data_IF_998671989124
#
_entry.id   IF_998671989124
#
_cell.length_a   1.000
_cell.length_b   1.000
_cell.length_c   1.000
_cell.angle_alpha   90.00
_cell.angle_beta   90.00
_cell.angle_gamma   90.00
#
_symmetry.space_group_name_H-M   'P 1'
#
loop_
_entity.id
_entity.type
_entity.pdbx_description
1 polymer ?
#
# COMPACT_ATOMS: atom_id res chain seq x y z
N UNK A 1 7.04 7.80 20.42
CA UNK A 1 6.36 7.64 19.27
C UNK A 1 6.77 7.24 18.54
N UNK A 2 7.27 6.19 17.96
CA UNK A 2 7.55 5.29 16.67
C UNK A 2 6.42 4.67 15.97
N UNK A 3 5.58 4.52 16.86
CA UNK A 3 4.57 3.72 16.11
C UNK A 3 3.95 3.55 15.27
N UNK A 4 3.23 3.08 14.39
CA UNK A 4 2.43 3.74 13.21
C UNK A 4 1.00 2.99 13.70
N UNK A 5 0.07 4.43 13.30
CA UNK A 5 -1.73 4.49 13.71
C UNK A 5 -2.10 3.16 13.34
N UNK A 6 -3.14 2.24 14.09
CA UNK A 6 -4.10 1.14 14.20
C UNK A 6 -4.14 1.56 12.69
N UNK A 7 -4.79 2.77 12.71
CA UNK A 7 -5.58 2.80 11.30
C UNK A 7 -4.69 2.55 9.77
N UNK A 8 -3.62 3.50 9.91
CA UNK A 8 -2.87 3.38 9.47
C UNK A 8 -2.17 1.87 8.65
N UNK A 9 -2.03 1.12 10.03
CA UNK A 9 -1.40 -0.01 9.96
C UNK A 9 -2.09 -0.88 9.32
N UNK A 10 -3.76 -0.73 9.63
CA UNK A 10 -4.94 -1.23 9.00
C UNK A 10 -4.74 -1.50 7.53
N UNK A 11 -4.73 0.21 6.86
CA UNK A 11 -4.60 0.66 5.38
C UNK A 11 -3.54 -0.58 4.47
N UNK A 12 -2.47 0.05 5.08
CA UNK A 12 -1.10 -0.86 4.78
C UNK A 12 -1.19 -2.20 4.30
N UNK A 13 -1.88 -2.78 5.35
CA UNK A 13 -1.88 -4.40 5.32
C UNK A 13 -2.86 -4.45 4.34
N UNK A 14 -4.47 -3.69 4.05
CA UNK A 14 -4.87 -3.68 2.73
C UNK A 14 -4.37 -3.79 1.81
N UNK A 15 -4.15 -2.68 1.35
CA UNK A 15 -3.98 -2.05 0.24
C UNK A 15 -2.07 -2.53 -0.25
N UNK A 16 -1.04 -2.05 0.37
CA UNK A 16 0.23 -2.03 0.03
C UNK A 16 0.75 -3.73 0.22
N UNK A 17 1.03 -4.57 -0.83
CA UNK A 17 1.67 -6.11 -0.78
C UNK A 17 3.04 -6.05 -0.97
N UNK A 18 3.40 -5.15 -1.08
CA UNK A 18 5.34 -4.81 -1.24
C UNK A 18 5.35 -3.07 -1.15
N UNK A 19 6.44 -2.92 -1.20
CA UNK A 19 7.32 -1.99 -1.53
C UNK A 19 7.26 -0.88 -2.28
N UNK A 20 6.89 -1.87 -3.30
CA UNK A 20 6.72 -1.32 -4.90
C UNK A 20 5.64 -0.54 -5.06
N UNK A 21 4.56 -1.25 -4.02
CA UNK A 21 3.37 -1.01 -4.09
C UNK A 21 2.98 0.40 -3.62
N UNK A 22 3.93 0.65 -2.27
CA UNK A 22 3.78 1.77 -1.25
C UNK A 22 4.20 2.53 -2.43
N UNK A 23 5.68 2.65 -3.48
CA UNK A 23 5.79 3.18 -4.24
C UNK A 23 5.02 3.88 -5.37
N UNK A 24 4.62 2.91 -5.85
CA UNK A 24 3.91 3.41 -6.87
C UNK A 24 2.93 4.54 -6.55
N UNK A 25 2.36 3.96 -5.32
CA UNK A 25 1.30 4.89 -4.36
C UNK A 25 1.68 6.33 -4.31
N UNK A 26 2.57 6.33 -3.69
CA UNK A 26 3.14 7.67 -3.31
C UNK A 26 3.31 8.18 -4.71
N UNK A 27 3.47 7.69 -6.04
CA UNK A 27 4.22 8.59 -6.90
C UNK A 27 3.24 8.96 -7.85
N UNK A 28 1.82 8.32 -7.57
CA UNK A 28 0.63 8.72 -7.98
C UNK A 28 0.15 9.69 -7.43
N UNK A 29 0.38 9.75 -6.21
CA UNK A 29 -0.38 10.69 -5.19
C UNK A 29 0.31 11.83 -5.08
N UNK A 30 1.54 12.24 -5.52
CA UNK A 30 2.40 12.98 -6.00
C UNK A 30 1.86 14.08 -7.11
N UNK A 31 1.79 13.62 -8.23
CA UNK A 31 0.99 14.35 -8.92
C UNK A 31 -1.08 13.75 -8.94
N UNK A 32 -1.35 14.10 -8.45
CA UNK A 32 -3.25 13.84 -8.26
C UNK A 32 -3.99 13.83 -9.49
N UNK A 33 -3.26 15.00 -10.33
CA UNK A 33 -4.49 15.32 -11.73
C UNK A 33 -3.79 14.76 -13.01
N UNK A 34 -2.50 13.98 -12.51
CA UNK A 34 -1.78 12.95 -13.79
C UNK A 34 -2.68 11.57 -13.98
N UNK A 35 -2.90 11.58 -14.96
CA UNK A 35 -3.25 10.07 -16.11
C UNK A 35 -1.75 9.57 -16.14
N UNK A 36 -1.90 7.93 -15.87
CA UNK A 36 -1.04 7.13 -15.88
C UNK A 36 -1.23 6.12 -17.38
N UNK A 37 0.15 6.23 -18.12
CA UNK A 37 -0.88 4.59 -18.66
C UNK A 37 0.37 3.74 -17.32
N UNK A 38 0.09 2.44 -17.55
CA UNK A 38 0.79 1.73 -17.08
C UNK A 38 2.24 1.40 -17.20
N UNK A 39 2.33 1.54 -19.10
CA UNK A 39 4.05 1.74 -19.30
C UNK A 39 4.62 2.71 -18.71
N UNK A 40 4.14 3.52 -18.53
CA UNK A 40 4.98 5.06 -17.85
C UNK A 40 4.96 4.86 -16.59
N UNK A 41 3.81 4.15 -15.76
CA UNK A 41 4.60 3.45 -14.54
C UNK A 41 5.69 2.50 -14.08
N UNK A 42 5.41 1.64 -15.27
CA UNK A 42 6.51 0.79 -15.18
C UNK A 42 8.32 1.41 -15.30
N UNK A 43 7.84 2.33 -16.41
CA UNK A 43 9.47 2.93 -16.76
C UNK A 43 9.74 3.38 -15.81
N UNK A 44 9.19 4.60 -14.86
CA UNK A 44 9.06 5.24 -13.72
C UNK A 44 9.74 4.72 -12.41
N UNK A 45 8.89 3.58 -12.32
CA UNK A 45 9.40 2.86 -10.83
C UNK A 45 10.52 1.44 -11.52
N UNK A 46 10.59 1.46 -13.02
CA UNK A 46 11.63 0.44 -13.16
C UNK A 46 10.85 -1.29 -12.57
N UNK A 47 9.96 -1.09 -12.68
CA UNK A 47 9.15 -2.33 -11.88
C UNK A 47 8.75 -3.23 -13.10
N UNK A 48 8.39 -4.77 -12.79
CA UNK A 48 7.59 -5.47 -13.88
C UNK A 48 6.26 -4.71 -14.21
N UNK A 49 6.14 -5.30 -15.71
CA UNK A 49 4.47 -4.99 -15.84
C UNK A 49 3.26 -5.42 -15.07
N UNK A 50 3.43 -7.06 -14.94
CA UNK A 50 2.97 -7.52 -14.08
C UNK A 50 2.91 -6.89 -12.37
N UNK A 51 3.88 -6.62 -12.05
CA UNK A 51 3.45 -6.05 -10.93
C UNK A 51 3.13 -4.61 -10.63
N UNK A 52 3.13 -3.91 -11.64
CA UNK A 52 2.29 -2.71 -12.02
C UNK A 52 0.71 -2.70 -12.43
N UNK A 53 0.42 -3.71 -13.22
CA UNK A 53 -0.86 -4.22 -13.75
C UNK A 53 -1.66 -4.31 -12.11
N UNK A 54 -1.15 -5.47 -11.42
CA UNK A 54 -1.76 -5.99 -9.94
C UNK A 54 -1.77 -4.64 -9.09
N UNK A 55 -0.90 -3.75 -8.63
CA UNK A 55 -1.29 -3.21 -7.72
C UNK A 55 -2.17 -1.91 -8.36
N UNK A 56 -1.93 -1.73 -9.72
CA UNK A 56 -3.17 -0.92 -10.33
C UNK A 56 -4.26 -1.44 -10.35
N UNK A 57 -5.08 -2.63 -10.68
CA UNK A 57 -5.80 -3.15 -10.28
C UNK A 57 -6.60 -3.32 -9.00
N UNK A 58 -5.47 -3.64 -7.80
CA UNK A 58 -5.74 -3.53 -6.34
C UNK A 58 -6.27 -1.54 -6.27
N UNK A 59 -5.34 -1.20 -6.48
CA UNK A 59 -5.93 0.34 -6.16
C UNK A 59 -7.01 0.91 -6.53
N UNK A 60 -7.67 0.27 -7.57
CA UNK A 60 -8.98 1.16 -8.08
C UNK A 60 -9.55 0.16 -7.40
N UNK A 61 -9.82 -1.51 -7.27
CA UNK A 61 -10.82 -2.15 -6.13
C UNK A 61 -10.58 -1.48 -4.63
N UNK A 62 -9.70 -1.16 -4.46
CA UNK A 62 -9.46 -0.50 -2.98
C UNK A 62 -10.00 1.25 -2.90
N UNK A 63 -10.66 1.89 -3.98
CA UNK A 63 -11.06 3.23 -4.02
C UNK A 63 -9.34 4.38 -3.99
N UNK A 64 -8.51 3.55 -4.02
CA UNK A 64 -7.33 4.83 -4.16
C UNK A 64 -7.11 5.52 -5.55
N UNK A 65 -7.56 4.66 -6.71
CA UNK A 65 -6.97 5.16 -8.12
C UNK A 65 -8.24 4.77 -9.20
N UNK A 66 -8.29 5.61 -9.97
CA UNK A 66 -9.70 5.80 -11.16
C UNK A 66 -9.01 4.82 -12.33
N UNK A 67 -9.72 4.51 -13.12
CA UNK A 67 -9.11 4.34 -14.35
C UNK A 67 -9.93 4.71 -15.38
N UNK A 68 -9.61 5.86 -16.51
CA UNK A 68 -10.88 6.36 -17.22
C UNK A 68 -10.54 5.23 -18.93
N UNK A 69 -11.40 5.66 -19.52
CA UNK A 69 -11.82 4.80 -21.27
C UNK A 69 -10.83 4.93 -22.13
N UNK A 70 -9.32 5.14 -21.47
CA UNK A 70 -8.20 5.15 -22.32
C UNK A 70 -6.97 4.08 -21.43
N UNK A 71 -7.40 3.28 -20.39
CA UNK A 71 -7.00 2.61 -19.56
C UNK A 71 -5.61 3.30 -19.02
N UNK A 72 -6.10 4.45 -18.47
CA UNK A 72 -5.00 5.27 -17.81
C UNK A 72 -5.50 5.32 -16.34
N UNK A 73 -4.48 5.92 -15.14
CA UNK A 73 -5.00 5.49 -14.02
C UNK A 73 -4.07 6.78 -13.52
N UNK A 74 -5.31 7.32 -12.30
CA UNK A 74 -5.13 8.54 -11.30
C UNK A 74 -5.15 8.43 -10.14
N UNK A 75 -4.53 9.27 -9.43
CA UNK A 75 -4.64 8.78 -8.36
C UNK A 75 -6.23 9.60 -7.55
N UNK A 76 -7.01 8.74 -7.27
CA UNK A 76 -8.14 9.15 -7.01
C UNK A 76 -9.02 9.11 -5.60
N UNK A 77 -8.50 8.90 -4.38
CA UNK A 77 -9.27 8.45 -3.09
C UNK A 77 -10.83 9.01 -3.57
N UNK A 78 -11.29 7.41 -2.82
CA UNK A 78 -12.87 7.41 -3.10
C UNK A 78 -13.46 8.29 -1.80
N UNK A 79 -13.08 8.24 -0.88
CA UNK A 79 -13.42 9.28 0.46
C UNK A 79 -12.44 10.10 1.15
N UNK A 80 -12.67 10.83 1.97
CA UNK A 80 -11.98 11.69 2.88
C UNK A 80 -10.72 11.13 3.48
N UNK A 81 -11.35 9.85 3.98
CA UNK A 81 -11.03 9.24 5.15
C UNK A 81 -9.62 8.03 4.36
N UNK A 82 -9.75 8.20 2.79
CA UNK A 82 -9.19 7.04 2.39
C UNK A 82 -7.51 8.45 1.76
N UNK A 83 -8.53 9.26 1.96
CA UNK A 83 -6.95 10.37 1.12
C UNK A 83 -6.11 11.17 2.63
N UNK A 84 -6.94 10.62 3.74
CA UNK A 84 -6.22 11.45 5.07
C UNK A 84 -5.10 10.62 5.25
N UNK A 85 -5.62 9.16 5.36
CA UNK A 85 -4.81 7.97 4.87
C UNK A 85 -4.10 7.62 5.07
N UNK A 86 -3.86 8.44 2.97
CA UNK A 86 -2.68 8.12 2.42
C UNK A 86 -1.42 9.69 2.51
N UNK A 87 -2.35 10.55 3.24
CA UNK A 87 -1.30 11.95 3.55
C UNK A 87 -0.38 11.30 4.72
N UNK A 88 -1.11 10.36 5.60
CA UNK A 88 -0.21 9.96 6.37
C UNK A 88 0.61 8.90 6.59
N UNK A 89 0.44 8.04 5.79
CA UNK A 89 1.35 6.97 4.38
C UNK A 89 2.59 7.87 4.45
N UNK A 90 2.71 8.81 3.69
CA UNK A 90 3.67 9.78 2.89
C UNK A 90 4.42 10.76 4.12
N UNK A 91 3.65 10.71 5.11
CA UNK A 91 4.43 10.85 6.42
C UNK A 91 5.22 10.91 7.07
N UNK A 92 4.47 9.15 7.49
CA UNK A 92 5.11 8.19 8.06
C UNK A 92 6.31 7.56 7.20
N UNK A 93 6.32 7.38 5.85
CA UNK A 93 7.38 6.94 5.26
C UNK A 93 8.32 8.16 5.42
N UNK A 94 8.23 9.29 5.27
CA UNK A 94 9.35 10.31 5.58
C UNK A 94 10.01 10.13 6.43
N UNK A 95 9.14 10.16 7.95
CA UNK A 95 9.59 10.29 9.29
C UNK A 95 9.97 8.85 9.85
N UNK A 96 9.38 7.85 9.19
CA UNK A 96 9.97 6.60 9.99
C UNK A 96 9.48 5.60 8.45
N UNK A 97 10.49 5.62 7.76
CA UNK A 97 10.50 4.54 6.64
C UNK A 97 11.06 3.20 6.97
N UNK A 98 11.68 2.95 7.71
CA UNK A 98 11.99 1.29 8.58
C UNK A 98 10.44 0.90 8.87
N UNK A 99 10.19 1.69 10.00
CA UNK A 99 8.45 1.20 10.46
C UNK A 99 7.36 0.76 9.79
N UNK A 100 7.66 1.30 8.52
CA UNK A 100 6.77 1.82 7.22
C UNK A 100 7.12 0.04 6.47
N UNK A 101 8.53 0.37 5.87
CA UNK A 101 8.69 -0.81 5.37
C UNK A 101 8.43 -2.48 6.42
N UNK A 102 8.40 -2.25 7.46
CA UNK A 102 8.61 -3.34 8.40
C UNK A 102 7.08 -3.85 8.51
N UNK A 103 5.97 -2.97 8.21
CA UNK A 103 4.43 -2.99 8.09
C UNK A 103 4.48 -3.80 7.24
N UNK A 104 4.92 -3.63 5.62
CA UNK A 104 4.73 -3.89 4.73
C UNK A 104 5.14 -5.54 4.96
N UNK A 105 6.42 -5.70 4.82
CA UNK A 105 7.07 -6.98 4.35
C UNK A 105 6.94 -7.59 5.43
N UNK A 106 6.41 -7.52 6.99
CA UNK A 106 6.36 -8.40 8.15
C UNK A 106 5.02 -8.51 8.44
N UNK A 107 4.28 -8.79 7.28
CA UNK A 107 2.54 -8.17 7.68
C UNK A 107 1.99 -9.07 9.29
N UNK A 108 1.33 -8.42 10.11
CA UNK A 108 0.62 -8.92 11.21
C UNK A 108 -0.09 -10.32 11.33
N UNK A 109 -0.30 -10.32 10.28
CA UNK A 109 -1.16 -11.84 9.70
C UNK A 109 -0.13 -12.92 10.18
N UNK A 110 1.06 -12.83 9.26
CA UNK A 110 1.85 -13.67 9.25
C UNK A 110 2.63 -14.28 10.70
N UNK A 111 2.70 -12.97 11.18
CA UNK A 111 3.29 -13.09 12.39
C UNK A 111 2.12 -13.69 13.59
N UNK A 112 0.53 -13.46 13.45
CA UNK A 112 -0.38 -13.74 14.30
C UNK A 112 0.12 -15.36 14.12
N UNK A 113 -0.68 -15.96 13.40
CA UNK A 113 -0.22 -17.20 12.66
C UNK A 113 1.08 -17.39 13.51
N UNK A 114 2.22 -17.75 13.20
CA UNK A 114 3.20 -17.91 14.23
C UNK A 114 2.63 -18.07 15.77
N UNK A 115 2.33 -17.09 16.27
CA UNK A 115 2.29 -16.81 17.63
C UNK A 115 1.15 -17.48 18.13
N UNK A 116 0.17 -18.01 17.25
CA UNK A 116 -1.05 -19.06 17.39
C UNK A 116 -0.57 -20.11 17.46
N UNK A 117 0.51 -20.85 16.22
CA UNK A 117 0.92 -22.26 16.12
C UNK A 117 1.59 -22.11 17.76
N UNK A 118 2.43 -21.20 17.59
CA UNK A 118 3.67 -21.64 19.61
C UNK A 118 2.35 -21.67 20.64
N UNK A 119 1.33 -20.60 20.43
CA UNK A 119 0.03 -20.83 22.01
C UNK A 119 -0.35 -22.32 21.56
N UNK A 120 -0.71 -23.01 20.44
CA UNK A 120 -1.28 -24.28 20.58
C UNK A 120 -0.42 -24.98 20.83
N UNK A 121 1.12 -25.16 20.32
CA UNK A 121 1.57 -26.06 21.20
C UNK A 121 2.27 -26.09 22.45
N UNK A 122 2.39 -25.26 23.05
CA UNK A 122 2.46 -24.59 24.86
C UNK A 122 1.15 -25.06 25.43
N UNK A 123 0.03 -25.25 24.92
CA UNK A 123 -1.09 -25.35 25.83
C UNK A 123 -1.44 -26.55 25.05
N UNK A 124 -1.11 -27.44 25.91
CA UNK A 124 -1.48 -28.54 25.77
C UNK A 124 -2.99 -28.95 25.65
N UNK A 125 -3.88 -28.32 25.84
CA UNK A 125 -5.09 -28.89 25.96
C UNK A 125 -5.87 -28.59 25.51
#
# INVERSE_FOLDING_TARGET
>A
MGRIDQDLLGFIREHLSSVWALELLLLMRRDPDRSWTPDELVRELRASTSLVADNLARFERGGLAVADDEGRYRFAPAAPALAKLCDQLEQAYRERSVAVINAIVSPPDKLQALADAFRIRRDPK
#
